data_IF_772994131081
#
_entry.id   IF_772994131081
#
_cell.length_a   1.000
_cell.length_b   1.000
_cell.length_c   1.000
_cell.angle_alpha   90.00
_cell.angle_beta   90.00
_cell.angle_gamma   90.00
#
_symmetry.space_group_name_H-M   'P 1'
#
loop_
_entity.id
_entity.type
_entity.pdbx_description
1 polymer ?
#
# COMPACT_ATOMS: atom_id res chain seq x y z
N UNK A 1 -10.10 12.70 -40.09
CA UNK A 1 -9.13 12.86 -38.97
C UNK A 1 -8.44 11.55 -38.56
N UNK A 2 -7.28 11.08 -39.05
CA UNK A 2 -6.80 9.55 -38.84
C UNK A 2 -6.18 9.84 -37.54
N UNK A 3 -6.55 9.33 -36.47
CA UNK A 3 -5.67 9.34 -35.57
C UNK A 3 -4.59 7.86 -35.07
N UNK A 4 -3.15 7.78 -34.79
CA UNK A 4 -2.54 6.79 -33.92
C UNK A 4 -3.14 6.08 -32.72
N UNK A 5 -3.50 5.95 -32.12
CA UNK A 5 -3.77 5.24 -30.82
C UNK A 5 -2.19 4.61 -30.27
N UNK A 6 -1.91 4.31 -29.39
CA UNK A 6 -1.59 3.05 -28.66
C UNK A 6 -1.85 1.90 -28.76
N UNK A 7 -1.14 1.01 -28.91
CA UNK A 7 -1.45 -0.32 -29.76
C UNK A 7 -1.63 -1.23 -28.42
N UNK A 8 -1.70 -1.05 -27.62
CA UNK A 8 -2.53 -1.56 -26.15
C UNK A 8 -3.97 0.04 -25.23
N UNK A 9 -4.14 0.47 -26.59
CA UNK A 9 -5.28 1.20 -25.86
C UNK A 9 -6.58 0.74 -25.88
N UNK A 10 -6.93 0.27 -24.97
CA UNK A 10 -8.74 -0.18 -24.25
C UNK A 10 -9.26 0.79 -24.08
N UNK A 11 -10.84 0.51 -24.20
CA UNK A 11 -11.82 1.34 -23.96
C UNK A 11 -12.07 3.13 -24.49
N UNK A 12 -11.13 2.44 -25.98
CA UNK A 12 -11.20 4.26 -26.82
C UNK A 12 -12.62 5.03 -26.66
N UNK A 13 -12.59 5.73 -26.37
CA UNK A 13 -14.08 7.02 -26.54
C UNK A 13 -12.90 8.15 -27.04
N UNK A 14 -13.68 8.80 -28.19
CA UNK A 14 -13.51 10.04 -28.84
C UNK A 14 -14.84 10.89 -29.57
N UNK A 15 -14.30 11.74 -28.77
CA UNK A 15 -15.47 12.77 -28.62
C UNK A 15 -15.52 14.32 -29.08
N UNK A 16 -16.56 15.08 -29.54
CA UNK A 16 -16.16 16.25 -29.93
C UNK A 16 -17.38 16.98 -30.90
N UNK A 17 -17.89 17.96 -31.18
CA UNK A 17 -19.02 18.77 -31.16
C UNK A 17 -18.94 19.01 -32.81
N UNK A 18 -17.86 18.57 -33.90
CA UNK A 18 -18.01 18.22 -34.56
C UNK A 18 -17.92 16.74 -35.52
N UNK A 19 -17.72 15.72 -34.55
CA UNK A 19 -18.06 14.74 -34.66
C UNK A 19 -18.97 13.93 -35.28
N UNK A 20 -19.46 13.12 -36.66
CA UNK A 20 -20.70 12.69 -36.98
C UNK A 20 -20.10 11.06 -36.70
N UNK A 21 -19.14 10.43 -36.87
CA UNK A 21 -18.73 9.21 -36.58
C UNK A 21 -17.23 8.66 -36.55
N UNK A 22 -17.26 7.83 -35.15
CA UNK A 22 -16.22 7.24 -35.01
C UNK A 22 -15.16 5.81 -35.33
N UNK A 23 -14.81 5.40 -36.00
CA UNK A 23 -14.08 3.81 -36.31
C UNK A 23 -12.87 3.53 -35.45
N UNK A 24 -12.67 3.05 -34.82
CA UNK A 24 -11.91 2.22 -33.62
C UNK A 24 -11.61 1.37 -33.99
N UNK A 25 -10.06 0.88 -34.44
CA UNK A 25 -9.42 -0.27 -34.55
C UNK A 25 -8.08 -0.50 -33.83
N UNK A 26 -7.41 -1.87 -33.62
CA UNK A 26 -5.87 -1.78 -33.01
C UNK A 26 -4.89 -1.04 -33.47
N UNK A 27 -4.32 0.14 -32.77
CA UNK A 27 -3.38 0.83 -33.54
C UNK A 27 -3.79 2.52 -33.55
N UNK A 28 -5.60 2.28 -34.24
CA UNK A 28 -5.81 3.95 -35.04
C UNK A 28 -7.05 4.01 -35.01
N UNK A 29 -7.40 5.45 -34.96
CA UNK A 29 -8.69 5.83 -35.23
C UNK A 29 -9.72 6.74 -36.19
N UNK A 30 -10.15 6.41 -36.44
CA UNK A 30 -10.66 7.01 -38.06
C UNK A 30 -11.84 7.82 -37.68
N UNK A 31 -11.88 9.69 -37.47
CA UNK A 31 -12.65 10.65 -37.05
C UNK A 31 -13.85 11.25 -38.19
N UNK A 32 -14.84 10.75 -38.33
CA UNK A 32 -15.68 11.26 -39.16
C UNK A 32 -16.41 12.63 -38.77
N UNK A 33 -16.12 13.93 -39.56
CA UNK A 33 -16.76 15.03 -39.00
C UNK A 33 -17.59 15.04 -39.94
N UNK A 34 -19.22 16.14 -39.30
CA UNK A 34 -20.15 16.38 -40.18
C UNK A 34 -20.14 17.27 -41.17
N UNK A 35 -19.26 17.91 -41.13
CA UNK A 35 -19.28 18.71 -42.42
C UNK A 35 -17.51 18.91 -42.85
N UNK A 36 -17.16 19.88 -43.63
CA UNK A 36 -16.00 20.64 -43.77
C UNK A 36 -15.44 21.50 -42.72
N UNK A 37 -14.65 21.36 -42.20
CA UNK A 37 -14.34 22.50 -40.43
C UNK A 37 -13.39 23.20 -41.87
N UNK A 38 -13.64 24.58 -41.91
CA UNK A 38 -12.52 25.96 -41.86
C UNK A 38 -11.94 26.05 -40.79
N UNK A 39 -10.73 26.24 -40.14
CA UNK A 39 -10.06 27.07 -38.84
C UNK A 39 -9.84 25.48 -38.17
N UNK A 40 -10.48 25.91 -36.42
CA UNK A 40 -10.13 24.75 -35.36
C UNK A 40 -11.03 23.82 -35.01
N UNK A 41 -11.16 23.02 -34.93
CA UNK A 41 -12.09 22.04 -33.97
C UNK A 41 -11.28 21.35 -32.97
N UNK A 42 -12.33 20.84 -31.81
CA UNK A 42 -11.47 20.08 -30.80
C UNK A 42 -12.06 18.69 -30.34
N UNK A 43 -11.57 17.57 -30.11
CA UNK A 43 -10.93 16.33 -30.09
C UNK A 43 -10.84 16.42 -28.67
N UNK A 44 -11.72 15.37 -27.80
CA UNK A 44 -11.77 14.86 -26.55
C UNK A 44 -11.43 13.30 -27.01
N UNK A 45 -10.28 13.05 -26.59
CA UNK A 45 -9.60 11.40 -26.46
C UNK A 45 -9.23 10.75 -25.48
N UNK A 46 -9.91 9.74 -24.68
CA UNK A 46 -10.03 9.22 -23.64
C UNK A 46 -9.75 7.23 -24.18
N UNK A 47 -8.91 6.68 -23.47
CA UNK A 47 -8.44 5.59 -23.67
C UNK A 47 -7.76 4.92 -21.92
N UNK A 48 -8.17 3.86 -21.55
CA UNK A 48 -7.50 3.10 -20.60
C UNK A 48 -6.21 2.25 -21.19
N UNK A 49 -5.01 1.92 -20.79
CA UNK A 49 -4.19 1.14 -20.75
C UNK A 49 -3.94 0.04 -19.41
N UNK A 50 -3.74 -1.41 -19.69
CA UNK A 50 -3.05 -2.15 -19.06
C UNK A 50 -1.84 -1.59 -17.92
N UNK A 51 -2.14 -1.96 -16.84
CA UNK A 51 -1.58 -1.41 -15.48
C UNK A 51 0.05 -1.96 -15.79
N UNK A 52 1.30 -1.60 -15.70
CA UNK A 52 2.20 -2.03 -16.00
C UNK A 52 2.04 -2.62 -14.21
N UNK A 53 2.79 -3.60 -14.46
CA UNK A 53 2.51 -5.27 -13.20
C UNK A 53 4.51 -4.76 -12.56
N UNK A 54 4.17 -3.34 -11.99
CA UNK A 54 5.79 -2.78 -11.39
C UNK A 54 6.92 -2.22 -12.13
N UNK A 55 7.60 -1.24 -11.87
CA UNK A 55 8.76 -0.61 -12.12
C UNK A 55 8.11 0.49 -13.42
N UNK A 56 9.03 1.21 -14.08
CA UNK A 56 8.87 2.33 -15.28
C UNK A 56 7.52 2.01 -15.97
N UNK A 57 6.42 2.63 -16.38
CA UNK A 57 5.53 2.54 -17.11
C UNK A 57 5.84 3.72 -18.00
N UNK A 58 5.80 3.47 -19.57
CA UNK A 58 5.76 4.68 -20.37
C UNK A 58 4.34 5.19 -20.79
N UNK A 59 4.31 6.65 -20.67
CA UNK A 59 3.18 7.47 -20.82
C UNK A 59 3.17 7.16 -22.49
N UNK A 60 1.29 6.96 -22.76
CA UNK A 60 1.20 7.00 -23.77
C UNK A 60 1.08 7.93 -24.85
N UNK A 61 1.39 7.80 -26.24
CA UNK A 61 1.42 9.24 -27.35
C UNK A 61 0.70 8.58 -28.54
N UNK A 62 -0.21 9.96 -28.58
CA UNK A 62 -1.26 10.15 -29.46
C UNK A 62 -0.77 10.80 -30.83
N UNK A 63 -0.90 10.06 -31.66
CA UNK A 63 -0.41 10.43 -32.92
C UNK A 63 -1.31 10.90 -33.73
N UNK A 64 -0.96 12.07 -35.08
CA UNK A 64 -1.54 12.27 -36.05
C UNK A 64 -0.89 11.35 -37.57
N UNK A 65 -1.82 10.57 -38.04
CA UNK A 65 -1.17 10.10 -39.30
C UNK A 65 -0.73 10.93 -40.60
N UNK A 66 -1.35 12.28 -40.65
CA UNK A 66 -1.13 13.01 -41.30
C UNK A 66 -1.07 14.53 -41.28
N UNK A 67 -0.38 14.98 -39.57
CA UNK A 67 -0.53 16.09 -38.95
C UNK A 67 0.78 16.25 -38.20
N UNK A 68 0.60 17.23 -37.35
CA UNK A 68 2.18 17.39 -36.55
C UNK A 68 1.64 17.97 -35.03
N UNK A 69 2.17 17.65 -34.22
CA UNK A 69 2.33 18.79 -32.94
C UNK A 69 2.74 19.85 -33.14
N UNK A 70 1.95 21.11 -32.77
CA UNK A 70 2.93 22.46 -32.56
C UNK A 70 3.26 22.38 -31.12
N UNK A 71 2.29 22.23 -30.43
CA UNK A 71 2.77 22.61 -28.78
C UNK A 71 1.80 21.70 -28.08
N UNK A 72 1.84 21.59 -26.67
CA UNK A 72 0.99 21.38 -26.26
C UNK A 72 1.68 20.86 -24.84
N UNK A 73 0.65 19.85 -23.72
CA UNK A 73 1.28 20.09 -22.44
C UNK A 73 1.01 18.40 -21.87
N UNK A 74 1.37 17.82 -20.91
CA UNK A 74 1.39 16.49 -20.98
C UNK A 74 1.11 16.66 -18.96
N UNK A 75 -0.02 16.40 -18.94
CA UNK A 75 -0.20 16.19 -17.10
C UNK A 75 -0.55 15.03 -16.63
N UNK A 76 0.26 14.56 -15.89
CA UNK A 76 0.63 13.72 -14.92
C UNK A 76 -0.79 13.57 -13.47
N UNK A 77 -2.02 12.86 -13.54
CA UNK A 77 -2.27 13.05 -12.08
C UNK A 77 -2.73 11.68 -11.69
N UNK A 78 -2.59 11.74 -10.15
CA UNK A 78 -2.31 10.03 -9.24
C UNK A 78 -3.45 10.33 -8.60
N UNK A 79 -3.92 9.35 -8.80
CA UNK A 79 -5.55 9.09 -8.54
C UNK A 79 -5.35 7.81 -7.43
N UNK A 80 -4.59 6.45 -7.48
CA UNK A 80 -4.15 5.76 -6.33
C UNK A 80 -3.87 6.26 -5.47
N UNK A 81 -4.06 6.35 -4.20
CA UNK A 81 -3.74 7.02 -2.84
C UNK A 81 -3.03 6.15 -2.32
N UNK A 82 -1.84 6.48 -2.07
CA UNK A 82 -0.60 5.48 -1.26
C UNK A 82 0.49 5.30 -2.40
N UNK A 83 0.38 5.83 -3.55
CA UNK A 83 1.26 5.66 -4.77
C UNK A 83 1.90 6.92 -4.68
N UNK A 84 3.14 6.98 -4.99
CA UNK A 84 4.49 8.97 -5.28
C UNK A 84 4.06 7.90 -7.16
N UNK A 85 4.24 8.92 -7.39
CA UNK A 85 4.60 9.15 -9.65
C UNK A 85 5.77 9.64 -9.53
N UNK A 86 7.09 9.33 -10.19
CA UNK A 86 8.04 9.81 -10.38
C UNK A 86 8.61 9.62 -11.48
N UNK A 87 9.49 11.03 -12.66
CA UNK A 87 9.73 10.88 -13.83
C UNK A 87 10.64 9.81 -13.98
N UNK A 88 11.00 9.09 -14.93
CA UNK A 88 12.75 7.99 -14.87
C UNK A 88 12.96 8.87 -16.27
N UNK A 89 12.46 8.94 -17.43
CA UNK A 89 13.02 9.15 -19.01
C UNK A 89 12.24 10.57 -19.35
N UNK A 90 12.69 11.27 -19.46
CA UNK A 90 11.77 12.24 -20.70
C UNK A 90 12.79 12.71 -21.78
N UNK A 91 12.36 12.81 -22.75
CA UNK A 91 12.96 13.55 -23.96
C UNK A 91 11.65 14.25 -25.00
N UNK A 92 11.96 15.30 -25.31
CA UNK A 92 11.41 16.38 -26.15
C UNK A 92 10.19 16.92 -25.51
N UNK A 93 10.18 17.26 -24.19
CA UNK A 93 9.69 17.42 -23.35
C UNK A 93 10.41 18.58 -22.11
N UNK A 94 10.20 19.99 -21.46
CA UNK A 94 10.42 20.74 -20.59
C UNK A 94 9.41 20.32 -19.50
N UNK A 95 10.04 20.73 -18.08
CA UNK A 95 8.95 20.86 -16.74
C UNK A 95 8.35 22.40 -16.20
N UNK A 96 7.05 22.23 -16.34
CA UNK A 96 6.14 22.75 -16.02
C UNK A 96 5.66 23.08 -14.76
N UNK A 97 5.71 24.17 -13.90
CA UNK A 97 5.44 24.23 -12.79
C UNK A 97 3.52 24.19 -12.79
N UNK A 98 2.85 23.02 -11.77
CA UNK A 98 1.46 23.56 -11.46
C UNK A 98 0.66 24.24 -11.91
N UNK A 99 1.44 25.50 -11.12
CA UNK A 99 0.13 26.75 -11.67
C UNK A 99 0.27 27.21 -12.62
N UNK A 100 1.18 26.52 -13.71
CA UNK A 100 1.31 27.43 -15.18
C UNK A 100 0.68 26.41 -16.50
N UNK A 101 -0.01 25.25 -15.69
CA UNK A 101 -0.82 24.33 -16.42
C UNK A 101 -1.97 25.19 -17.03
N UNK A 102 -2.18 24.91 -18.48
CA UNK A 102 -3.26 25.90 -19.48
C UNK A 102 -4.33 25.20 -18.73
N UNK A 103 -5.62 26.13 -18.84
CA UNK A 103 -6.22 26.05 -18.36
C UNK A 103 -7.21 24.90 -19.16
N UNK A 104 -6.93 24.67 -20.27
CA UNK A 104 -7.80 23.73 -21.16
C UNK A 104 -7.47 22.11 -20.75
N UNK A 105 -6.13 22.19 -20.06
CA UNK A 105 -5.42 21.10 -19.98
C UNK A 105 -6.08 20.60 -18.31
N UNK A 106 -5.73 21.61 -17.49
CA UNK A 106 -6.27 21.81 -16.67
C UNK A 106 -7.87 21.18 -16.41
N UNK A 107 -8.58 21.85 -16.91
CA UNK A 107 -10.04 21.18 -17.46
C UNK A 107 -10.51 20.02 -17.36
N UNK A 108 -9.65 19.12 -17.77
CA UNK A 108 -9.28 17.65 -18.15
C UNK A 108 -8.93 16.68 -17.56
N UNK A 109 -7.99 16.78 -16.33
CA UNK A 109 -7.72 16.21 -15.47
C UNK A 109 -8.78 15.62 -14.51
N UNK A 110 -8.34 14.27 -14.11
CA UNK A 110 -9.07 12.97 -13.21
C UNK A 110 -9.46 13.96 -11.95
N UNK A 111 -8.25 14.14 -11.50
CA UNK A 111 -7.60 14.43 -10.26
C UNK A 111 -6.46 15.64 -9.92
N UNK A 112 -5.96 15.82 -9.04
CA UNK A 112 -4.59 16.86 -8.86
C UNK A 112 -3.60 16.45 -9.50
N UNK A 113 -3.44 17.37 -10.22
CA UNK A 113 -1.57 17.23 -11.22
C UNK A 113 -0.55 17.24 -9.75
N UNK A 114 0.08 15.88 -10.58
CA UNK A 114 1.16 15.55 -9.63
C UNK A 114 2.86 15.91 -10.56
N UNK A 115 2.47 16.02 -11.64
CA UNK A 115 3.43 16.30 -12.75
C UNK A 115 3.19 16.92 -13.81
N UNK A 116 3.83 18.21 -14.40
CA UNK A 116 3.30 18.52 -15.95
C UNK A 116 4.65 19.33 -16.59
N UNK A 117 4.51 18.70 -17.87
CA UNK A 117 5.67 19.29 -18.88
C UNK A 117 4.81 19.71 -19.90
N UNK A 118 5.71 20.99 -20.80
CA UNK A 118 5.79 21.37 -21.79
C UNK A 118 6.34 20.38 -22.82
N UNK A 119 5.64 20.52 -23.86
CA UNK A 119 5.94 19.64 -25.08
C UNK A 119 6.73 20.56 -26.17
N UNK A 120 7.88 20.58 -25.86
CA UNK A 120 9.32 21.49 -26.95
C UNK A 120 9.50 20.31 -28.06
N UNK A 121 9.64 19.22 -28.20
CA UNK A 121 9.89 18.32 -29.41
C UNK A 121 8.66 18.76 -30.49
N UNK A 122 9.04 18.09 -31.86
CA UNK A 122 8.34 17.78 -32.72
C UNK A 122 7.74 16.72 -32.34
N UNK A 123 8.88 15.55 -31.29
CA UNK A 123 8.16 14.08 -31.15
C UNK A 123 8.45 14.32 -29.39
N UNK A 124 8.29 13.68 -28.49
CA UNK A 124 8.33 13.32 -26.70
C UNK A 124 8.11 12.05 -26.59
N UNK A 125 8.65 11.81 -25.66
CA UNK A 125 8.46 10.15 -24.73
C UNK A 125 8.92 10.20 -23.65
N UNK A 126 8.21 9.52 -22.73
CA UNK A 126 7.81 9.63 -21.32
C UNK A 126 8.28 8.14 -20.81
N UNK A 127 8.91 7.86 -19.39
CA UNK A 127 8.26 6.95 -18.84
C UNK A 127 8.28 7.30 -17.14
N UNK A 128 7.39 6.87 -16.56
CA UNK A 128 6.74 7.29 -15.10
C UNK A 128 7.48 6.14 -14.31
N UNK A 129 7.95 6.03 -12.64
CA UNK A 129 8.35 5.32 -12.28
C UNK A 129 6.88 5.79 -11.22
N UNK A 130 6.37 4.59 -10.94
CA UNK A 130 4.88 4.25 -9.72
C UNK A 130 5.67 3.39 -8.51
N UNK A 131 5.81 4.43 -7.96
CA UNK A 131 6.64 3.63 -5.98
C UNK A 131 4.90 3.43 -5.60
N UNK A 132 5.20 2.06 -5.22
CA UNK A 132 3.65 2.18 -4.41
C UNK A 132 3.80 1.93 -3.05
N UNK A 133 3.86 3.03 -2.16
CA UNK A 133 3.70 3.63 -0.78
C UNK A 133 3.10 2.65 0.01
N UNK A 134 2.39 1.97 -0.84
CA UNK A 134 1.13 0.83 -0.07
C UNK A 134 2.13 -0.38 0.58
N UNK A 135 3.34 -0.40 0.35
CA UNK A 135 4.47 -1.57 0.74
C UNK A 135 4.91 -1.58 2.37
N UNK A 136 5.09 -0.17 2.57
CA UNK A 136 5.81 0.17 3.93
C UNK A 136 4.89 0.78 5.03
N UNK A 137 3.28 0.82 4.72
CA UNK A 137 2.24 1.24 5.76
C UNK A 137 1.13 0.98 6.25
N UNK A 138 0.86 -0.42 5.47
CA UNK A 138 -0.70 -1.02 5.88
C UNK A 138 -1.33 -2.50 6.28
N UNK A 139 0.19 -3.03 7.29
CA UNK A 139 -0.52 -4.44 7.57
C UNK A 139 0.12 -4.34 9.19
N UNK A 140 0.21 -3.22 9.98
CA UNK A 140 1.18 -3.16 11.35
C UNK A 140 -0.14 -2.85 12.66
N UNK A 141 -0.06 -4.11 13.12
CA UNK A 141 -0.74 -4.10 14.80
C UNK A 141 0.78 -3.90 15.29
N UNK A 142 0.75 -2.68 15.64
CA UNK A 142 2.37 -2.42 16.50
C UNK A 142 1.69 -2.46 18.14
N UNK A 143 2.87 -2.88 18.67
CA UNK A 143 2.98 -2.90 20.14
C UNK A 143 3.73 -1.37 20.53
N UNK A 144 3.52 -0.79 21.01
CA UNK A 144 3.89 1.08 21.38
C UNK A 144 4.62 0.32 22.67
N UNK A 145 4.67 -0.08 23.69
CA UNK A 145 4.73 -0.39 24.84
C UNK A 145 4.93 -2.09 25.01
N UNK A 146 6.09 -2.42 25.38
CA UNK A 146 5.95 -4.00 26.31
C UNK A 146 6.52 -3.73 27.44
N UNK A 147 5.92 -4.39 28.58
CA UNK A 147 6.43 -4.14 30.16
C UNK A 147 6.12 -5.59 30.98
N UNK A 148 7.07 -6.36 31.32
CA UNK A 148 7.40 -7.58 32.00
C UNK A 148 7.63 -7.78 33.56
N UNK A 149 6.49 -7.76 34.28
CA UNK A 149 6.34 -8.21 35.80
C UNK A 149 6.73 -9.64 35.70
N UNK A 150 7.85 -10.18 36.64
CA UNK A 150 8.25 -11.75 36.89
C UNK A 150 8.34 -11.40 38.53
N UNK A 151 7.88 -12.42 38.98
CA UNK A 151 7.90 -12.92 40.08
C UNK A 151 8.43 -14.78 40.44
N UNK A 152 9.96 -14.80 40.47
CA UNK A 152 10.28 -15.96 40.61
C UNK A 152 10.62 -16.47 42.30
N UNK A 153 10.32 -17.50 42.15
CA UNK A 153 10.12 -17.96 43.90
C UNK A 153 11.36 -19.20 43.45
N UNK A 154 11.73 -19.18 44.86
CA UNK A 154 12.85 -20.86 44.94
C UNK A 154 12.66 -21.97 44.68
N UNK A 155 11.99 -22.60 44.64
CA UNK A 155 11.18 -23.59 44.22
C UNK A 155 11.22 -24.22 42.47
N UNK A 156 11.62 -23.14 41.79
CA UNK A 156 11.54 -22.53 40.69
C UNK A 156 10.21 -22.27 39.93
N UNK A 157 9.38 -22.01 40.74
CA UNK A 157 7.98 -20.93 39.98
C UNK A 157 8.38 -19.98 39.81
N UNK A 158 7.58 -19.53 38.43
CA UNK A 158 7.85 -18.28 37.62
C UNK A 158 6.40 -17.85 37.27
N UNK A 159 6.03 -16.28 37.94
CA UNK A 159 4.56 -15.84 37.41
C UNK A 159 5.06 -14.62 36.73
N UNK A 160 5.08 -14.59 35.24
CA UNK A 160 5.08 -13.23 34.47
C UNK A 160 3.84 -12.65 34.39
N UNK A 161 3.51 -11.55 34.25
CA UNK A 161 2.59 -10.55 33.85
C UNK A 161 3.20 -9.76 32.37
N UNK A 162 2.74 -10.30 31.25
CA UNK A 162 3.22 -9.43 30.33
C UNK A 162 1.98 -8.22 30.34
N UNK A 163 2.10 -7.23 29.63
CA UNK A 163 1.66 -6.03 29.64
C UNK A 163 1.70 -5.44 28.05
N UNK A 164 1.22 -5.01 27.31
CA UNK A 164 1.33 -5.17 25.75
C UNK A 164 0.64 -3.71 25.97
N UNK A 165 0.60 -2.05 25.15
CA UNK A 165 -0.04 -1.25 24.61
C UNK A 165 -0.03 -1.35 23.16
N UNK A 166 -1.30 -1.60 22.51
CA UNK A 166 -1.09 -2.27 21.16
C UNK A 166 -2.62 -1.30 20.49
N UNK A 167 -1.27 -1.04 19.39
CA UNK A 167 -2.58 -0.12 18.19
C UNK A 167 -3.08 -1.33 17.01
N UNK A 168 -3.91 -1.97 16.83
CA UNK A 168 -4.42 -2.65 16.03
C UNK A 168 -4.97 -2.16 14.58
N UNK A 169 -4.67 -2.38 13.36
CA UNK A 169 -5.50 -1.81 11.99
C UNK A 169 -6.45 -3.07 11.28
N UNK A 170 -5.85 -4.24 11.55
CA UNK A 170 -6.40 -5.49 10.87
C UNK A 170 -5.82 -6.82 11.21
N UNK A 171 -5.66 -7.15 12.09
CA UNK A 171 -4.87 -8.34 12.60
C UNK A 171 -6.29 -9.08 13.75
N UNK A 172 -6.76 -10.33 13.47
CA UNK A 172 -7.65 -10.81 14.28
C UNK A 172 -6.93 -10.87 15.64
N UNK A 173 -5.65 -11.91 15.38
CA UNK A 173 -4.79 -12.25 16.82
C UNK A 173 -3.50 -11.75 16.60
N UNK A 174 -3.69 -11.05 18.20
CA UNK A 174 -2.32 -11.61 18.34
C UNK A 174 -1.84 -13.21 18.80
N UNK A 175 -0.43 -13.28 18.42
CA UNK A 175 0.06 -14.70 18.46
C UNK A 175 1.59 -14.29 19.49
N UNK A 176 1.17 -15.14 20.33
CA UNK A 176 2.52 -15.32 21.43
C UNK A 176 3.08 -16.73 21.55
N UNK A 177 4.43 -16.71 21.49
CA UNK A 177 5.05 -17.65 22.08
C UNK A 177 5.28 -17.63 23.78
N UNK A 178 4.35 -18.72 24.49
CA UNK A 178 4.87 -19.02 25.83
C UNK A 178 5.94 -19.96 26.13
N UNK A 179 6.54 -19.71 27.40
CA UNK A 179 7.84 -20.57 27.97
C UNK A 179 7.26 -22.00 27.85
N UNK A 180 7.83 -23.08 27.93
CA UNK A 180 6.90 -24.83 27.55
C UNK A 180 6.16 -25.09 28.61
N UNK A 181 5.36 -25.56 28.65
CA UNK A 181 4.60 -26.06 29.64
C UNK A 181 3.97 -24.72 30.68
N UNK A 182 3.69 -23.82 30.19
CA UNK A 182 3.27 -22.94 30.65
C UNK A 182 1.84 -22.82 31.05
N UNK A 183 1.28 -21.98 32.24
CA UNK A 183 -0.45 -22.69 32.86
C UNK A 183 -0.62 -20.80 32.47
N UNK A 184 -1.41 -20.51 31.39
CA UNK A 184 -2.24 -19.20 31.04
C UNK A 184 -2.83 -18.83 32.68
N UNK A 185 -2.83 -18.06 33.07
CA UNK A 185 -4.16 -17.60 34.07
C UNK A 185 -5.08 -16.99 33.75
N UNK A 186 -4.74 -15.42 32.69
CA UNK A 186 -5.37 -14.95 32.39
C UNK A 186 -4.80 -14.27 30.80
N UNK A 187 -5.74 -13.61 30.42
CA UNK A 187 -5.78 -13.02 28.99
C UNK A 187 -6.74 -12.07 29.20
N UNK A 188 -6.41 -10.78 29.00
CA UNK A 188 -7.37 -9.34 28.81
C UNK A 188 -6.93 -8.76 27.21
N UNK A 189 -7.62 -7.82 26.32
CA UNK A 189 -7.85 -7.14 25.93
C UNK A 189 -8.60 -5.82 25.91
N UNK A 190 -8.36 -4.47 26.11
CA UNK A 190 -9.02 -3.61 26.11
C UNK A 190 -9.77 -3.32 27.84
N UNK A 191 -8.82 -4.53 28.59
CA UNK A 191 -9.86 -4.93 30.06
C UNK A 191 -10.47 -6.20 30.17
N UNK A 192 -10.89 -6.62 28.82
CA UNK A 192 -11.86 -7.57 28.61
C UNK A 192 -10.92 -8.81 28.55
N UNK A 193 -12.00 -9.68 29.34
CA UNK A 193 -11.53 -10.96 29.49
C UNK A 193 -11.56 -12.00 28.26
N UNK A 194 -10.64 -12.10 27.23
CA UNK A 194 -10.81 -12.85 25.60
C UNK A 194 -9.61 -14.02 26.22
N UNK A 195 -10.64 -15.44 25.37
CA UNK A 195 -9.89 -16.74 25.26
C UNK A 195 -8.35 -16.65 24.31
N UNK A 196 -7.38 -17.98 24.89
CA UNK A 196 -5.97 -17.42 24.81
C UNK A 196 -6.01 -18.91 24.49
N UNK A 197 -5.68 -19.15 23.29
CA UNK A 197 -6.06 -20.70 22.73
C UNK A 197 -4.78 -20.82 22.35
N UNK A 198 -4.69 -21.69 22.47
CA UNK A 198 -2.85 -22.80 21.98
C UNK A 198 -2.89 -23.09 20.33
N UNK A 199 -1.87 -23.27 19.61
CA UNK A 199 -2.26 -23.28 18.26
C UNK A 199 -1.84 -24.46 18.27
N UNK A 200 -2.51 -25.79 17.16
CA UNK A 200 -2.39 -26.83 17.38
C UNK A 200 -1.19 -27.16 16.43
N UNK A 201 -0.52 -27.96 16.52
CA UNK A 201 0.58 -28.36 16.15
C UNK A 201 0.41 -29.35 14.45
N UNK A 202 -0.65 -28.63 14.06
CA UNK A 202 -0.65 -29.54 12.34
C UNK A 202 0.94 -29.27 11.90
N UNK A 203 1.95 -29.78 11.62
CA UNK A 203 3.03 -30.18 10.96
C UNK A 203 4.26 -28.76 11.38
N UNK A 204 4.75 -29.58 12.33
CA UNK A 204 6.48 -29.14 12.54
C UNK A 204 7.38 -30.05 12.50
N UNK A 205 8.27 -30.45 11.46
CA UNK A 205 9.64 -31.29 11.53
C UNK A 205 10.12 -30.99 13.00
N UNK A 206 10.32 -32.26 13.81
CA UNK A 206 11.30 -32.44 15.10
C UNK A 206 12.78 -31.93 14.99
N UNK A 207 13.28 -31.09 15.19
CA UNK A 207 14.21 -30.51 15.32
C UNK A 207 14.49 -29.24 16.51
N UNK A 208 13.62 -28.33 17.03
CA UNK A 208 14.12 -27.20 17.88
C UNK A 208 13.87 -27.58 19.37
N UNK A 209 14.74 -28.63 19.84
CA UNK A 209 15.25 -28.79 20.84
C UNK A 209 15.17 -27.20 21.94
N UNK A 210 13.79 -26.58 22.17
CA UNK A 210 13.96 -25.20 23.06
C UNK A 210 12.07 -24.39 22.86
N UNK A 211 11.71 -25.83 21.55
CA UNK A 211 10.30 -25.35 21.16
C UNK A 211 9.03 -24.50 22.20
N UNK A 212 9.04 -23.05 22.46
CA UNK A 212 7.88 -22.49 22.70
C UNK A 212 6.60 -23.11 22.61
N UNK A 213 5.40 -22.65 23.24
CA UNK A 213 4.21 -22.97 22.61
C UNK A 213 3.50 -21.90 21.94
N UNK A 214 2.50 -21.80 20.81
CA UNK A 214 2.58 -20.68 20.25
C UNK A 214 0.83 -20.79 21.02
N UNK A 215 0.47 -19.38 21.03
CA UNK A 215 -0.83 -19.16 21.57
C UNK A 215 -1.30 -17.58 20.77
N UNK A 216 -2.84 -17.72 20.91
CA UNK A 216 -3.51 -17.27 19.54
C UNK A 216 -4.17 -16.09 20.88
N UNK A 217 -4.54 -14.83 20.53
CA UNK A 217 -5.53 -13.88 21.71
C UNK A 217 -6.21 -13.23 20.52
N UNK A 218 -7.32 -13.10 20.59
CA UNK A 218 -8.24 -12.43 19.53
C UNK A 218 -8.10 -10.81 20.21
N UNK A 219 -7.94 -9.98 19.36
CA UNK A 219 -7.55 -8.50 18.94
C UNK A 219 -9.09 -7.85 18.89
N UNK A 220 -8.77 -6.88 19.22
CA UNK A 220 -9.84 -5.87 18.89
C UNK A 220 -9.41 -4.55 17.16
N UNK A 221 -10.16 -4.33 16.84
CA UNK A 221 -9.40 -2.99 16.05
C UNK A 221 -9.45 -1.57 17.01
N UNK A 222 -8.28 -0.89 16.80
CA UNK A 222 -8.14 0.56 17.27
C UNK A 222 -9.25 1.30 16.88
N UNK A 223 -9.30 2.33 17.02
CA UNK A 223 -10.07 3.39 17.43
C UNK A 223 -9.60 3.98 16.54
N UNK A 224 -10.15 5.14 16.01
CA UNK A 224 -9.48 6.23 14.96
C UNK A 224 -9.96 7.37 15.77
N UNK A 225 -8.57 8.48 15.89
CA UNK A 225 -8.96 9.36 16.59
C UNK A 225 -8.20 10.47 16.03
N UNK A 226 -8.62 11.70 16.06
CA UNK A 226 -7.83 13.15 14.95
C UNK A 226 -6.40 13.07 15.05
N UNK A 227 -5.66 12.42 16.10
CA UNK A 227 -4.31 11.74 16.17
C UNK A 227 -3.74 10.64 15.36
N UNK A 228 -4.90 9.84 14.69
CA UNK A 228 -4.56 8.35 14.47
C UNK A 228 -5.25 7.08 15.38
N UNK A 229 -4.94 6.49 15.38
CA UNK A 229 -5.55 5.10 15.71
C UNK A 229 -4.48 5.22 17.79
N UNK A 230 -5.87 5.18 18.30
CA UNK A 230 -5.34 4.85 19.74
C UNK A 230 -5.49 3.55 20.08
N UNK A 231 -4.09 3.49 20.98
CA UNK A 231 -3.66 1.73 21.51
C UNK A 231 -5.01 1.66 22.68
N UNK A 232 -4.65 0.48 22.26
CA UNK A 232 -5.49 -0.46 23.51
C UNK A 232 -4.35 -1.26 24.74
N UNK A 233 -4.70 -1.47 26.21
CA UNK A 233 -3.75 -2.49 26.90
C UNK A 233 -3.75 -3.67 26.51
N UNK A 234 -2.96 -4.85 26.33
CA UNK A 234 -3.28 -6.27 26.63
C UNK A 234 -2.57 -6.61 27.27
N UNK A 235 -3.36 -7.71 28.03
CA UNK A 235 -2.59 -8.46 29.39
C UNK A 235 -2.39 -9.88 28.99
N UNK A 236 -1.72 -10.66 29.54
CA UNK A 236 -1.56 -11.75 29.30
C UNK A 236 -0.27 -12.32 31.05
N UNK A 237 -1.40 -13.09 31.41
CA UNK A 237 -0.58 -13.71 32.83
C UNK A 237 -0.62 -15.07 32.38
N UNK A 238 0.69 -15.52 32.92
CA UNK A 238 1.05 -17.00 32.87
C UNK A 238 1.81 -17.20 33.93
N UNK A 239 1.97 -18.91 34.24
CA UNK A 239 3.23 -19.26 35.39
C UNK A 239 3.78 -20.56 34.66
N UNK A 240 5.38 -20.69 34.68
CA UNK A 240 5.76 -21.66 34.30
C UNK A 240 7.08 -22.10 35.20
N UNK A 241 7.57 -23.36 34.96
CA UNK A 241 8.59 -23.56 35.93
C UNK A 241 10.40 -23.89 34.91
N UNK A 242 11.10 -23.37 36.10
CA UNK A 242 12.47 -23.27 35.54
C UNK A 242 12.91 -24.35 36.71
N UNK A 243 14.15 -24.17 36.65
CA UNK A 243 15.11 -24.52 37.39
C UNK A 243 15.14 -23.96 39.19
N UNK A 244 15.45 -25.03 40.18
CA UNK A 244 15.18 -24.23 41.74
C UNK A 244 16.62 -24.09 42.10
N UNK A 245 16.25 -22.70 42.72
CA UNK A 245 17.14 -21.96 42.87
C UNK A 245 18.04 -22.57 44.01
N UNK A 246 19.29 -22.81 43.93
CA UNK A 246 20.16 -23.12 44.65
C UNK A 246 20.82 -22.55 45.84
N UNK A 247 21.63 -22.92 46.89
CA UNK A 247 22.18 -21.83 47.59
C UNK A 247 23.86 -21.59 46.99
N UNK A 248 24.32 -19.98 46.73
CA UNK A 248 25.75 -19.81 46.14
C UNK A 248 25.28 -19.20 44.78
N UNK A 249 26.65 -18.96 44.81
CA UNK A 249 26.41 -17.86 43.56
C UNK A 249 26.02 -18.99 42.11
N UNK A 250 24.93 -18.25 40.95
CA UNK A 250 24.62 -19.00 40.22
C UNK A 250 23.86 -17.79 39.21
N UNK A 251 23.68 -18.57 37.71
CA UNK A 251 22.63 -18.19 36.85
C UNK A 251 21.52 -18.68 36.25
N UNK A 252 20.80 -17.85 36.09
CA UNK A 252 18.96 -18.03 35.81
C UNK A 252 18.79 -17.40 34.60
N UNK A 253 18.20 -18.43 33.84
CA UNK A 253 17.56 -17.55 32.41
C UNK A 253 16.00 -17.44 32.59
N UNK A 254 15.52 -16.52 32.41
CA UNK A 254 14.16 -16.11 32.52
C UNK A 254 13.57 -16.09 31.02
N UNK A 255 12.23 -16.91 30.72
CA UNK A 255 12.00 -16.68 29.40
C UNK A 255 10.51 -15.93 28.92
N UNK A 256 10.95 -14.78 28.60
CA UNK A 256 9.34 -13.83 28.20
C UNK A 256 9.39 -14.21 27.05
N UNK A 257 7.67 -13.77 27.13
CA UNK A 257 7.17 -14.12 25.73
C UNK A 257 7.23 -13.52 24.77
N UNK A 258 7.16 -14.05 23.52
CA UNK A 258 7.11 -13.58 21.77
C UNK A 258 6.51 -13.56 21.22
#
# INVERSE_FOLDING_TARGET
>A
IDLMLPAAALRTAITGADVREVRVRPGQAAVHLRGRIAGKTALRVRFELPAASGGAASLAKLGLQRGRWSDGTVVVTNTAGGSEVLPERLEGLSELAITDIPREAAAILAGKPVLAYGITGSSWSASMDVINLGEFALRETIADLAHYELVYRGDGAVVCKASYEIRNRSRQFLRLHLPRGAKVLLARVNEQPRPFSPVERHTVQPADKGAEDGYLLPLIRSKASVMGLVSFPVEVVFMYRTDSLGFGDGRAELLLPR
#
